data_IF_801613609237
#
_entry.id   IF_801613609237
#
_cell.length_a   1.000
_cell.length_b   1.000
_cell.length_c   1.000
_cell.angle_alpha   90.00
_cell.angle_beta   90.00
_cell.angle_gamma   90.00
#
_symmetry.space_group_name_H-M   'P 1'
#
loop_
_entity.id
_entity.type
_entity.pdbx_description
1 polymer ?
#
# COMPACT_ATOMS: atom_id res chain seq x y z
N UNK A 1 32.58 0.39 1.65
CA UNK A 1 31.45 -0.35 2.09
C UNK A 1 30.44 0.71 3.27
N UNK A 2 29.48 1.06 3.53
CA UNK A 2 28.72 1.11 4.59
C UNK A 2 29.05 3.26 4.13
N UNK A 3 28.64 3.92 3.36
CA UNK A 3 28.41 5.33 3.47
C UNK A 3 27.30 6.01 2.62
N UNK A 4 25.77 6.13 3.52
CA UNK A 4 25.26 7.41 3.18
C UNK A 4 24.11 6.84 3.89
N UNK A 5 24.00 7.27 5.08
CA UNK A 5 22.85 7.80 6.13
C UNK A 5 22.66 9.03 6.65
N UNK A 6 24.05 9.78 5.88
CA UNK A 6 24.23 10.88 6.77
C UNK A 6 23.97 12.57 5.85
N UNK A 7 22.81 12.06 4.85
CA UNK A 7 22.33 13.44 4.04
C UNK A 7 21.05 13.86 4.23
N UNK A 8 20.14 13.78 5.52
CA UNK A 8 19.26 14.19 6.04
C UNK A 8 19.34 15.32 6.92
N UNK A 9 20.26 16.13 7.08
CA UNK A 9 20.06 17.31 7.92
C UNK A 9 20.90 18.20 7.16
N UNK A 10 20.37 19.50 6.52
CA UNK A 10 20.66 20.42 5.56
C UNK A 10 19.37 21.21 4.53
N UNK A 11 18.23 21.40 6.18
CA UNK A 11 17.31 21.99 5.73
C UNK A 11 16.38 22.23 7.09
N UNK A 12 15.91 23.33 7.77
CA UNK A 12 15.55 23.67 8.88
C UNK A 12 14.06 23.68 8.48
N UNK A 13 13.49 22.46 7.61
CA UNK A 13 12.48 22.71 7.78
C UNK A 13 11.76 21.35 8.10
N UNK A 14 10.74 21.12 8.65
CA UNK A 14 10.36 19.86 9.07
C UNK A 14 10.07 18.88 8.11
N UNK A 15 10.39 17.92 7.29
CA UNK A 15 9.71 17.56 6.01
C UNK A 15 8.87 17.08 6.58
N UNK A 16 7.83 18.01 5.60
CA UNK A 16 6.51 17.97 4.73
C UNK A 16 6.44 16.32 4.63
N UNK A 17 5.72 15.54 5.57
CA UNK A 17 5.14 14.45 5.33
C UNK A 17 3.90 14.45 4.30
N UNK A 18 3.97 14.10 3.06
CA UNK A 18 2.90 13.85 2.43
C UNK A 18 1.93 12.81 2.58
N UNK A 19 0.60 13.46 3.57
CA UNK A 19 -0.20 12.22 4.13
C UNK A 19 -1.50 11.40 3.50
N UNK A 20 -1.26 10.66 3.31
CA UNK A 20 -2.42 9.74 2.49
C UNK A 20 -3.40 9.08 3.59
N UNK A 21 -4.31 9.80 3.19
CA UNK A 21 -5.62 9.00 4.03
C UNK A 21 -6.68 8.17 3.42
N UNK A 22 -7.36 7.40 3.83
CA UNK A 22 -8.32 6.87 3.47
C UNK A 22 -8.68 5.15 4.16
N UNK A 23 -7.64 4.64 4.32
CA UNK A 23 -8.31 3.45 4.99
C UNK A 23 -8.83 3.64 6.65
N UNK A 24 -9.80 2.91 7.16
CA UNK A 24 -10.73 2.76 8.54
C UNK A 24 -9.78 2.42 9.85
N UNK A 25 -8.65 1.36 9.35
CA UNK A 25 -8.01 0.42 9.80
C UNK A 25 -6.48 0.94 9.86
N UNK A 26 -6.01 0.25 10.68
CA UNK A 26 -4.13 0.06 10.27
C UNK A 26 -3.96 -0.11 8.96
N UNK A 27 -2.69 0.48 8.86
CA UNK A 27 -1.72 0.09 7.04
C UNK A 27 -1.23 -1.12 7.50
N UNK A 28 -1.36 -2.83 7.18
CA UNK A 28 -0.77 -4.18 7.37
C UNK A 28 0.48 -4.01 6.85
N UNK A 29 0.42 -3.44 5.22
CA UNK A 29 1.57 -3.45 4.57
C UNK A 29 1.38 -2.66 3.33
N UNK A 30 2.71 -2.29 2.30
CA UNK A 30 2.51 -1.45 1.13
C UNK A 30 3.98 -1.94 0.40
N UNK A 31 3.36 -2.48 -1.13
CA UNK A 31 4.65 -2.29 -2.15
C UNK A 31 4.10 -1.00 -3.09
N UNK A 32 5.22 -0.69 -3.67
CA UNK A 32 5.71 0.54 -4.86
C UNK A 32 5.15 -0.31 -6.31
N UNK A 33 4.56 0.52 -7.14
CA UNK A 33 4.53 0.21 -8.91
C UNK A 33 5.19 1.28 -9.19
N UNK A 34 6.07 1.78 -9.65
CA UNK A 34 6.19 2.93 -10.19
C UNK A 34 5.97 4.18 -9.62
N UNK A 35 5.33 4.91 -10.04
CA UNK A 35 4.96 6.34 -9.32
C UNK A 35 3.23 5.87 -8.26
N UNK A 36 2.78 4.43 -8.43
CA UNK A 36 1.81 4.34 -7.81
C UNK A 36 2.28 3.21 -6.44
N UNK A 37 1.69 3.39 -5.03
CA UNK A 37 1.37 2.67 -3.93
C UNK A 37 0.28 1.39 -3.65
N UNK A 38 0.56 0.49 -3.36
CA UNK A 38 -0.19 -0.39 -3.29
C UNK A 38 -0.28 -0.55 -1.77
N UNK A 39 -1.44 -0.57 -1.01
CA UNK A 39 -1.37 -0.30 0.73
C UNK A 39 -2.79 -1.25 0.78
N UNK A 40 -2.41 -2.09 2.23
CA UNK A 40 -3.33 -3.07 2.21
C UNK A 40 -3.93 -2.86 3.89
N UNK A 41 -4.93 -2.60 4.09
CA UNK A 41 -5.64 -2.97 5.80
C UNK A 41 -6.66 -3.61 5.89
N UNK A 42 -6.61 -4.46 6.36
CA UNK A 42 -7.66 -5.50 6.88
C UNK A 42 -7.89 -6.49 5.78
N UNK A 43 -9.09 -6.40 4.92
CA UNK A 43 -9.24 -7.20 3.95
C UNK A 43 -9.53 -6.57 2.61
N UNK A 44 -8.60 -5.09 3.06
CA UNK A 44 -9.08 -4.21 1.56
C UNK A 44 -7.63 -3.71 1.24
N UNK A 45 -7.90 -2.84 0.00
CA UNK A 45 -6.53 -2.62 -0.94
C UNK A 45 -6.96 -1.00 -0.87
N UNK A 46 -5.92 -0.43 -0.80
CA UNK A 46 -5.78 1.30 -1.28
C UNK A 46 -4.66 1.08 -2.34
N UNK A 47 -4.94 1.94 -3.86
CA UNK A 47 -4.22 2.21 -4.41
C UNK A 47 -3.81 3.86 -4.95
N UNK A 48 -2.80 4.40 -4.65
CA UNK A 48 -2.42 6.03 -4.88
C UNK A 48 -1.20 6.10 -5.78
N UNK A 49 -1.92 7.14 -6.53
CA UNK A 49 -0.33 7.58 -6.86
C UNK A 49 0.48 8.98 -6.33
N UNK A 50 1.63 9.01 -6.29
CA UNK A 50 3.04 9.60 -5.93
C UNK A 50 3.11 10.94 -6.56
N UNK A 51 2.22 11.13 -7.94
CA UNK A 51 2.49 12.06 -8.69
C UNK A 51 1.51 12.61 -8.73
N UNK A 52 0.57 12.63 -8.06
CA UNK A 52 -0.54 13.60 -7.84
C UNK A 52 -0.25 14.61 -7.44
N UNK A 53 -0.60 15.64 -7.49
CA UNK A 53 -0.15 16.99 -6.09
C UNK A 53 -0.95 16.55 -5.06
N UNK A 54 -0.94 16.80 -3.64
CA UNK A 54 -1.56 16.65 -2.75
C UNK A 54 -2.74 18.10 -3.10
N UNK A 55 -3.98 17.55 -2.23
CA UNK A 55 -4.83 18.61 -2.11
C UNK A 55 -4.90 19.94 -1.55
N UNK A 56 -5.60 20.70 -1.46
CA UNK A 56 -5.41 22.40 -0.58
C UNK A 56 -4.72 22.03 0.94
N UNK A 57 -5.21 21.04 1.46
CA UNK A 57 -4.94 20.78 2.71
C UNK A 57 -3.59 19.64 2.79
N UNK A 58 -2.42 19.27 1.75
CA UNK A 58 -1.68 18.73 1.56
C UNK A 58 -2.10 17.21 1.97
N UNK A 59 -3.37 17.01 1.46
CA UNK A 59 -3.47 15.20 2.39
C UNK A 59 -4.02 14.89 0.63
N UNK A 60 -3.54 13.11 0.26
CA UNK A 60 -3.53 12.84 -1.02
C UNK A 60 -5.12 11.39 -0.48
N UNK A 61 -6.04 11.19 -1.11
CA UNK A 61 -6.97 10.52 -0.93
C UNK A 61 -6.56 8.74 -1.64
N UNK A 62 -6.95 7.93 -0.43
CA UNK A 62 -6.80 6.69 -0.69
C UNK A 62 -8.02 6.16 -0.82
N UNK A 63 -8.55 5.53 -2.14
CA UNK A 63 -9.98 4.99 -1.81
C UNK A 63 -9.56 3.22 -1.88
N UNK A 64 -9.68 2.68 -0.66
CA UNK A 64 -9.48 1.53 -0.17
C UNK A 64 -10.69 0.29 -1.07
N UNK A 65 -10.27 -0.37 -2.06
CA UNK A 65 -11.37 -1.19 -1.99
C UNK A 65 -11.26 -2.76 -1.55
N UNK A 66 -12.82 -3.00 -0.77
CA UNK A 66 -12.44 -4.71 -0.49
C UNK A 66 -11.69 -5.79 -1.60
N UNK A 67 -10.87 -6.49 -1.29
CA UNK A 67 -10.83 -7.80 -1.98
C UNK A 67 -11.59 -8.36 -1.39
N UNK A 68 -12.32 -8.80 -2.54
CA UNK A 68 -13.45 -10.04 -2.63
C UNK A 68 -12.66 -11.19 -3.13
N UNK A 69 -12.44 -11.96 -2.53
CA UNK A 69 -11.93 -13.28 -3.21
C UNK A 69 -12.73 -14.20 -3.19
N UNK A 70 -13.02 -14.39 -4.46
CA UNK A 70 -14.19 -15.78 -5.00
C UNK A 70 -12.99 -17.21 -4.64
N UNK A 71 -13.69 -17.62 -3.46
CA UNK A 71 -13.27 -19.13 -3.44
C UNK A 71 -14.26 -19.85 -3.41
N UNK A 72 -14.28 -20.68 -4.80
CA UNK A 72 -15.16 -21.81 -4.83
C UNK A 72 -16.85 -21.75 -3.77
N UNK A 73 -17.44 -20.61 -4.30
CA UNK A 73 -18.64 -20.18 -3.63
C UNK A 73 -19.29 -19.54 -2.26
N UNK A 74 -17.75 -19.33 -1.33
CA UNK A 74 -17.99 -18.56 -0.45
C UNK A 74 -17.14 -16.97 -0.06
N UNK A 75 -17.78 -15.66 -0.32
CA UNK A 75 -16.66 -14.68 -0.41
C UNK A 75 -15.98 -14.84 1.20
N UNK A 76 -14.75 -15.40 0.78
CA UNK A 76 -14.03 -15.52 2.48
C UNK A 76 -13.25 -14.07 2.57
N UNK A 77 -13.65 -13.70 3.38
CA UNK A 77 -13.19 -11.90 3.49
C UNK A 77 -11.87 -12.40 4.93
N UNK A 78 -10.53 -12.71 4.52
CA UNK A 78 -9.65 -12.55 4.97
C UNK A 78 -8.95 -11.72 5.65
N UNK A 79 -8.11 -10.98 6.26
CA UNK A 79 -7.11 -10.51 6.91
C UNK A 79 -5.88 -10.57 6.00
N UNK A 80 -5.32 -9.46 5.39
CA UNK A 80 -4.24 -9.11 4.47
C UNK A 80 -3.25 -9.19 5.19
N UNK A 81 -2.17 -9.74 5.35
CA UNK A 81 -1.03 -9.30 6.15
C UNK A 81 0.37 -8.75 5.21
N UNK A 82 0.51 -9.04 3.87
CA UNK A 82 1.86 -8.77 3.26
C UNK A 82 1.54 -8.67 2.00
N UNK A 83 1.86 -7.71 0.98
CA UNK A 83 1.74 -7.44 -0.25
C UNK A 83 3.17 -7.52 -1.11
N UNK A 84 3.39 -8.03 -1.69
CA UNK A 84 4.39 -7.59 -3.11
C UNK A 84 4.33 -8.23 -4.01
N UNK A 85 4.36 -6.65 -5.23
CA UNK A 85 4.20 -6.91 -6.75
C UNK A 85 5.38 -7.58 -7.33
N UNK A 86 4.94 -8.44 -8.24
CA UNK A 86 5.51 -9.31 -8.76
C UNK A 86 6.77 -8.52 -10.05
N UNK A 87 7.97 -8.75 -10.25
CA UNK A 87 8.76 -7.82 -10.90
C UNK A 87 8.46 -8.37 -12.34
N UNK A 88 8.38 -7.51 -13.42
CA UNK A 88 8.19 -7.07 -14.96
C UNK A 88 6.60 -7.38 -15.04
N UNK A 89 5.73 -7.19 -13.79
CA UNK A 89 4.45 -8.19 -14.25
C UNK A 89 3.56 -6.91 -13.23
N UNK A 90 2.53 -7.33 -13.82
CA UNK A 90 0.89 -6.32 -13.48
C UNK A 90 0.64 -7.25 -12.17
N UNK A 91 0.78 -8.26 -11.72
CA UNK A 91 0.17 -9.45 -10.76
C UNK A 91 0.98 -9.00 -9.35
N UNK A 92 0.16 -9.14 -8.71
CA UNK A 92 0.81 -9.18 -7.02
C UNK A 92 0.44 -10.20 -6.20
N UNK A 93 1.45 -10.64 -5.13
CA UNK A 93 1.00 -11.73 -4.39
C UNK A 93 0.79 -11.20 -3.11
N UNK A 94 -0.44 -11.25 -2.34
CA UNK A 94 -1.11 -11.23 -1.13
C UNK A 94 -1.03 -12.36 0.13
N UNK A 95 -0.32 -12.38 0.89
CA UNK A 95 -0.11 -12.92 2.42
C UNK A 95 -1.37 -12.81 2.93
N UNK A 96 -2.14 -13.70 3.62
CA UNK A 96 -3.47 -13.79 4.31
C UNK A 96 -3.22 -14.37 5.83
N UNK A 97 -4.08 -13.92 6.95
CA UNK A 97 -3.59 -14.36 8.01
C UNK A 97 -4.23 -16.09 8.41
N UNK A 98 -5.22 -16.37 7.55
CA UNK A 98 -5.77 -17.67 7.35
C UNK A 98 -4.75 -18.77 6.53
N UNK A 99 -3.44 -18.58 6.32
CA UNK A 99 -2.50 -19.12 6.22
C UNK A 99 -2.48 -19.45 4.66
N UNK A 100 -2.93 -18.58 3.79
CA UNK A 100 -2.87 -18.88 2.39
C UNK A 100 -1.90 -17.59 1.85
N UNK A 101 -1.20 -17.79 0.65
CA UNK A 101 -0.91 -17.14 -0.37
C UNK A 101 -1.35 -17.12 -1.63
N UNK A 102 -1.97 -15.76 -1.96
CA UNK A 102 -2.77 -15.42 -2.96
C UNK A 102 -1.86 -14.52 -4.28
N UNK A 103 -2.33 -15.06 -5.53
CA UNK A 103 -1.91 -14.08 -6.27
C UNK A 103 -3.10 -13.43 -7.00
N UNK A 104 -3.10 -12.19 -7.10
CA UNK A 104 -3.80 -11.15 -7.72
C UNK A 104 -3.46 -10.57 -8.98
N UNK A 105 -4.51 -10.07 -9.78
CA UNK A 105 -4.26 -9.25 -10.73
C UNK A 105 -5.23 -7.81 -10.72
#
# INVERSE_FOLDING_TARGET
MFQSLHKLSERNWPPQATIFKGHTDGVSSFSLWGQDVITISRNRIGLTSLSKPADEDGHLRIMPQKLYLADNGAKNLSVLSSISILPFSRLFLVGTEDGYLRICC
#
